data_IF_869879540428
#
_entry.id   IF_869879540428
#
_cell.length_a   1.000
_cell.length_b   1.000
_cell.length_c   1.000
_cell.angle_alpha   90.00
_cell.angle_beta   90.00
_cell.angle_gamma   90.00
#
_symmetry.space_group_name_H-M   'P 1'
#
loop_
_entity.id
_entity.type
_entity.pdbx_description
1 polymer ?
#
# COMPACT_ATOMS: atom_id res chain seq x y z
N UNK A 1 13.34 -8.25 -34.19
CA UNK A 1 12.58 -9.87 -33.71
C UNK A 1 11.73 -8.84 -32.53
N UNK A 2 10.32 -9.31 -32.36
CA UNK A 2 9.02 -8.80 -31.18
C UNK A 2 10.26 -8.94 -30.28
N UNK A 3 10.36 -8.48 -28.94
CA UNK A 3 10.47 -8.40 -27.75
C UNK A 3 9.75 -9.59 -27.00
N UNK A 4 10.35 -10.45 -26.64
CA UNK A 4 9.42 -11.67 -26.15
C UNK A 4 9.35 -11.22 -24.21
N UNK A 5 8.32 -11.87 -23.43
CA UNK A 5 8.07 -11.09 -22.08
C UNK A 5 8.07 -12.42 -21.16
N UNK A 6 8.51 -12.40 -19.93
CA UNK A 6 8.62 -13.18 -18.66
C UNK A 6 7.42 -12.54 -17.86
N UNK A 7 6.25 -12.16 -17.61
CA UNK A 7 5.08 -11.26 -17.19
C UNK A 7 4.62 -12.29 -15.65
N UNK A 8 3.71 -11.31 -14.97
CA UNK A 8 3.22 -11.66 -14.04
C UNK A 8 2.13 -10.58 -14.10
N UNK A 9 1.13 -10.76 -13.33
CA UNK A 9 -0.28 -9.77 -13.69
C UNK A 9 -0.90 -9.68 -12.38
N UNK A 10 -1.34 -8.47 -11.52
CA UNK A 10 -1.57 -8.99 -10.51
C UNK A 10 -2.46 -7.10 -10.08
N UNK A 11 -3.34 -7.34 -9.09
CA UNK A 11 -3.58 -5.53 -8.63
C UNK A 11 -2.08 -5.01 -7.80
N UNK A 12 -1.52 -5.73 -7.13
CA UNK A 12 -0.50 -5.72 -6.28
C UNK A 12 -0.51 -4.69 -5.06
N UNK A 13 -1.27 -4.56 -4.64
CA UNK A 13 -1.84 -3.91 -3.29
C UNK A 13 -0.97 -3.90 -2.35
N UNK A 14 -0.26 -2.78 -1.78
CA UNK A 14 0.99 -2.72 -0.99
C UNK A 14 2.36 -3.09 -0.95
N UNK A 15 2.58 -4.02 -2.27
CA UNK A 15 3.72 -4.47 -3.27
C UNK A 15 4.66 -5.41 -1.89
N UNK A 16 3.76 -5.75 -1.28
CA UNK A 16 4.11 -6.40 0.19
C UNK A 16 5.32 -7.53 -0.12
N UNK A 17 6.42 -8.56 0.81
CA UNK A 17 6.88 -9.39 0.47
C UNK A 17 6.89 -10.36 -0.41
N UNK A 18 5.21 -11.19 -0.34
CA UNK A 18 4.90 -12.45 -1.14
C UNK A 18 5.01 -11.59 -2.97
N UNK A 19 4.32 -10.25 -3.30
CA UNK A 19 4.34 -9.63 -4.67
C UNK A 19 6.11 -9.45 -4.99
N UNK A 20 6.94 -8.92 -3.94
CA UNK A 20 8.00 -8.69 -4.08
C UNK A 20 8.92 -9.85 -4.35
N UNK A 21 8.76 -11.29 -3.72
CA UNK A 21 9.08 -12.49 -3.88
C UNK A 21 9.09 -12.80 -5.39
N UNK A 22 7.74 -12.08 -5.71
CA UNK A 22 7.14 -13.14 -7.30
C UNK A 22 7.90 -12.42 -8.28
N UNK A 23 8.00 -11.07 -8.24
CA UNK A 23 8.84 -10.32 -9.01
C UNK A 23 9.90 -10.72 -9.57
N UNK A 24 11.00 -11.18 -7.90
CA UNK A 24 11.91 -11.71 -8.03
C UNK A 24 12.02 -12.98 -9.20
N UNK A 25 11.47 -13.73 -8.55
CA UNK A 25 10.77 -14.49 -9.68
C UNK A 25 10.80 -15.05 -10.66
N UNK A 26 10.05 -14.12 -11.55
CA UNK A 26 9.99 -13.22 -12.89
C UNK A 26 11.30 -12.92 -13.38
N UNK A 27 12.02 -12.26 -12.41
CA UNK A 27 13.31 -11.76 -13.14
C UNK A 27 13.99 -12.47 -13.27
N UNK A 28 13.96 -14.02 -12.39
CA UNK A 28 15.27 -14.84 -12.16
C UNK A 28 14.97 -15.45 -13.54
N UNK A 29 13.46 -15.83 -14.21
CA UNK A 29 13.06 -16.65 -15.04
C UNK A 29 13.39 -16.31 -16.57
N UNK A 30 12.97 -14.77 -16.42
CA UNK A 30 13.12 -13.76 -17.45
C UNK A 30 14.49 -13.86 -18.30
N UNK A 31 15.30 -14.00 -17.09
CA UNK A 31 16.94 -13.18 -16.94
C UNK A 31 17.76 -15.54 -17.87
N UNK A 32 16.83 -16.40 -17.30
CA UNK A 32 16.98 -17.56 -17.89
C UNK A 32 16.78 -18.07 -18.81
N UNK A 33 15.18 -17.33 -19.36
CA UNK A 33 15.17 -17.92 -20.69
C UNK A 33 15.65 -16.79 -21.73
N UNK A 34 16.47 -15.74 -21.51
CA UNK A 34 17.04 -14.99 -22.35
C UNK A 34 16.06 -13.25 -22.87
N UNK A 35 14.93 -13.15 -21.84
CA UNK A 35 13.72 -12.76 -22.51
C UNK A 35 13.73 -11.23 -21.34
N UNK A 36 12.40 -10.53 -21.66
CA UNK A 36 12.79 -9.38 -20.58
C UNK A 36 11.33 -9.60 -19.65
N UNK A 37 11.65 -9.05 -18.44
CA UNK A 37 10.60 -9.46 -17.54
C UNK A 37 9.85 -8.13 -17.50
N UNK A 38 8.36 -8.52 -17.17
CA UNK A 38 7.64 -7.67 -17.13
C UNK A 38 6.49 -7.71 -16.30
N UNK A 39 5.76 -6.91 -15.63
CA UNK A 39 4.86 -7.07 -14.13
C UNK A 39 3.33 -5.69 -14.87
N UNK A 40 2.46 -6.80 -15.27
CA UNK A 40 1.16 -6.32 -15.28
C UNK A 40 0.17 -5.93 -14.42
N UNK A 41 0.46 -4.43 -13.73
CA UNK A 41 -1.07 -4.57 -12.92
C UNK A 41 -2.13 -3.19 -13.44
N UNK A 42 -3.05 -2.79 -12.86
CA UNK A 42 -4.51 -2.20 -13.59
C UNK A 42 -4.23 -0.44 -12.51
N UNK A 43 -4.72 0.11 -13.12
CA UNK A 43 -5.25 1.78 -13.16
C UNK A 43 -5.80 2.12 -11.57
N UNK A 44 -7.05 1.05 -11.42
CA UNK A 44 -7.98 0.95 -10.55
C UNK A 44 -8.09 -0.34 -10.10
N UNK A 45 -8.82 -0.30 -8.43
CA UNK A 45 -9.09 -1.74 -7.92
C UNK A 45 -10.24 -2.63 -8.56
N UNK A 46 -10.18 -3.59 -9.03
CA UNK A 46 -11.74 -4.20 -10.14
C UNK A 46 -12.68 -4.15 -9.38
N UNK A 47 -12.56 -4.25 -7.94
CA UNK A 47 -13.54 -3.83 -7.54
C UNK A 47 -14.62 -2.69 -7.63
N UNK A 48 -13.92 -1.62 -7.82
CA UNK A 48 -14.23 -0.17 -8.11
C UNK A 48 -15.21 0.18 -9.23
N UNK A 49 -15.16 -1.39 -10.40
CA UNK A 49 -15.67 -0.60 -11.76
C UNK A 49 -16.52 -1.60 -11.78
N UNK A 50 -16.34 -2.81 -11.08
CA UNK A 50 -17.83 -3.76 -10.81
C UNK A 50 -18.92 -3.51 -9.57
N UNK A 51 -18.41 -2.11 -8.59
CA UNK A 51 -19.61 -1.71 -7.74
C UNK A 51 -19.32 -0.30 -7.30
N UNK A 52 -19.94 0.24 -7.90
CA UNK A 52 -20.03 2.11 -8.21
C UNK A 52 -19.69 2.67 -6.67
N UNK A 53 -20.36 2.07 -5.59
CA UNK A 53 -20.39 2.54 -4.23
C UNK A 53 -19.19 1.82 -3.22
N UNK A 54 -18.15 0.61 -3.82
CA UNK A 54 -17.25 0.22 -3.09
C UNK A 54 -15.97 1.04 -3.22
N UNK A 55 -15.80 1.83 -1.88
CA UNK A 55 -14.25 2.54 -1.33
C UNK A 55 -13.35 1.54 -0.89
N UNK A 56 -12.67 0.45 -1.87
CA UNK A 56 -11.49 0.07 -1.18
C UNK A 56 -10.59 0.80 -0.09
N UNK A 57 -10.40 -0.25 0.74
CA UNK A 57 -9.38 0.13 2.05
C UNK A 57 -8.13 -0.12 1.16
N UNK A 58 -7.43 0.51 0.70
CA UNK A 58 -6.28 0.09 -0.16
C UNK A 58 -4.57 0.51 0.66
N UNK A 59 -3.78 -0.55 0.89
CA UNK A 59 -2.62 -0.53 1.35
C UNK A 59 -1.46 0.66 0.85
N UNK A 60 -2.00 1.32 -0.67
CA UNK A 60 -0.89 1.85 -1.48
C UNK A 60 -1.96 2.41 -1.84
N UNK A 61 -2.31 3.74 -2.14
CA UNK A 61 -2.52 4.72 -3.30
C UNK A 61 -2.15 3.95 -4.81
N UNK A 62 -2.50 4.88 -5.83
CA UNK A 62 -1.42 4.34 -6.87
C UNK A 62 -0.48 5.32 -7.09
N UNK A 63 -0.59 6.14 -6.65
CA UNK A 63 0.73 6.48 -6.62
C UNK A 63 1.84 6.16 -6.20
N UNK A 64 1.66 5.79 -5.01
CA UNK A 64 2.68 4.91 -3.76
C UNK A 64 2.80 3.59 -4.38
N UNK A 65 1.88 2.58 -4.94
CA UNK A 65 1.74 1.56 -5.82
C UNK A 65 2.82 1.65 -7.06
N UNK A 66 3.06 2.88 -7.44
CA UNK A 66 3.69 3.20 -9.07
C UNK A 66 5.02 3.25 -8.66
N UNK A 67 5.23 4.00 -7.29
CA UNK A 67 6.41 4.05 -6.77
C UNK A 67 7.31 2.59 -6.28
N UNK A 68 6.53 2.31 -5.42
CA UNK A 68 7.17 0.40 -4.89
C UNK A 68 7.33 -0.22 -6.49
N UNK A 69 6.69 -0.31 -6.79
CA UNK A 69 6.53 -1.27 -8.30
C UNK A 69 7.32 -0.85 -9.42
N UNK A 70 7.86 0.75 -9.65
CA UNK A 70 8.78 1.01 -10.23
C UNK A 70 10.81 0.69 -9.78
N UNK A 71 10.43 0.49 -8.12
CA UNK A 71 11.63 0.21 -7.32
C UNK A 71 11.93 -1.24 -7.26
N UNK A 72 11.01 -2.04 -7.93
CA UNK A 72 11.78 -3.41 -8.27
C UNK A 72 12.55 -3.64 -9.67
N UNK A 73 13.28 -4.52 -10.04
CA UNK A 73 14.02 -4.76 -10.85
C UNK A 73 13.69 -5.23 -12.26
N UNK A 74 12.18 -5.05 -12.04
CA UNK A 74 11.30 -5.38 -13.34
C UNK A 74 11.81 -4.64 -14.47
N UNK A 75 12.05 -5.06 -15.92
CA UNK A 75 12.47 -4.46 -16.93
C UNK A 75 11.13 -3.96 -17.43
N UNK A 76 9.51 -3.95 -17.48
CA UNK A 76 8.80 -3.46 -17.73
C UNK A 76 7.76 -3.49 -16.99
N UNK A 77 7.08 -2.10 -16.72
CA UNK A 77 6.08 -2.16 -15.52
C UNK A 77 4.72 -1.57 -17.17
N UNK A 78 3.60 -2.46 -17.14
CA UNK A 78 2.67 -2.29 -17.59
C UNK A 78 1.22 -2.01 -17.15
N UNK A 79 0.80 -0.63 -16.86
CA UNK A 79 -0.15 -0.25 -16.57
C UNK A 79 -1.63 -0.75 -17.27
N UNK A 80 -2.55 -1.73 -17.18
CA UNK A 80 -3.84 -1.48 -17.54
C UNK A 80 -5.19 -1.06 -17.18
N UNK A 81 -5.66 -0.13 -18.07
CA UNK A 81 -7.09 0.28 -17.99
C UNK A 81 -7.97 -0.83 -17.45
N UNK A 82 -8.07 -0.86 -15.95
CA UNK A 82 -9.53 -2.22 -15.70
C UNK A 82 -10.72 -1.02 -16.14
N UNK A 83 -11.65 -0.95 -17.28
CA UNK A 83 -12.48 -1.21 -17.72
C UNK A 83 -13.50 -2.31 -17.77
N UNK A 84 -15.19 -1.69 -17.93
CA UNK A 84 -16.05 -2.54 -17.53
C UNK A 84 -15.91 -3.86 -19.01
N UNK A 85 -15.38 -3.44 -20.13
CA UNK A 85 -15.19 -3.80 -21.24
C UNK A 85 -14.18 -5.07 -20.66
N UNK A 86 -12.89 -5.16 -20.21
CA UNK A 86 -11.93 -5.58 -19.64
C UNK A 86 -12.25 -6.67 -18.34
N UNK A 87 -13.63 -6.10 -17.72
CA UNK A 87 -13.89 -6.87 -16.62
C UNK A 87 -15.04 -8.09 -16.96
N UNK A 88 -15.49 -8.23 -17.99
CA UNK A 88 -15.95 -9.21 -19.11
C UNK A 88 -15.02 -9.92 -19.79
N UNK A 89 -14.14 -9.90 -19.81
CA UNK A 89 -12.88 -11.00 -20.54
C UNK A 89 -13.01 -12.37 -19.80
N UNK A 90 -13.29 -13.61 -20.36
CA UNK A 90 -12.64 -14.76 -20.11
C UNK A 90 -11.14 -14.95 -19.78
N UNK A 91 -10.85 -15.64 -18.90
CA UNK A 91 -9.36 -15.74 -19.01
C UNK A 91 -8.96 -16.09 -20.49
N UNK A 92 -9.07 -17.29 -21.20
CA UNK A 92 -8.65 -17.22 -22.26
C UNK A 92 -8.76 -16.68 -23.47
N UNK A 93 -9.81 -15.10 -22.99
CA UNK A 93 -10.01 -14.15 -23.98
C UNK A 93 -8.87 -13.16 -23.79
N UNK A 94 -8.61 -12.97 -22.41
CA UNK A 94 -7.57 -11.77 -21.74
C UNK A 94 -6.17 -12.56 -22.08
N UNK A 95 -5.54 -13.89 -21.85
CA UNK A 95 -4.74 -14.45 -22.51
C UNK A 95 -4.40 -13.95 -23.99
N UNK A 96 -5.15 -14.30 -24.82
CA UNK A 96 -5.14 -14.52 -26.88
C UNK A 96 -5.12 -12.55 -26.76
N UNK A 97 -6.16 -12.07 -26.92
CA UNK A 97 -6.01 -10.86 -27.05
C UNK A 97 -4.85 -9.64 -26.26
N UNK A 98 -4.84 -9.93 -24.70
CA UNK A 98 -3.74 -8.99 -23.88
C UNK A 98 -2.35 -9.20 -24.01
N UNK A 99 -2.44 -10.96 -23.34
CA UNK A 99 -1.16 -11.18 -22.98
C UNK A 99 -0.39 -11.61 -24.54
N UNK A 100 -1.09 -12.79 -25.46
CA UNK A 100 -0.15 -12.50 -26.60
C UNK A 100 -0.16 -11.59 -27.29
N UNK A 101 -1.38 -10.81 -27.84
CA UNK A 101 -1.40 -10.90 -29.07
C UNK A 101 -0.68 -9.24 -28.34
N UNK A 102 -0.65 -8.72 -27.58
CA UNK A 102 -0.66 -6.66 -27.51
C UNK A 102 0.39 -6.78 -26.80
N UNK A 103 0.80 -7.56 -25.94
CA UNK A 103 1.90 -7.56 -24.75
C UNK A 103 2.96 -8.46 -25.19
N UNK A 104 2.86 -9.46 -26.06
CA UNK A 104 3.80 -10.59 -26.52
C UNK A 104 4.56 -11.15 -24.88
N UNK A 105 3.35 -12.02 -24.34
CA UNK A 105 4.21 -12.69 -23.35
C UNK A 105 3.76 -13.71 -23.48
N UNK A 106 5.18 -14.40 -23.52
CA UNK A 106 5.75 -16.02 -23.61
C UNK A 106 5.67 -17.16 -22.65
N UNK A 107 5.87 -16.06 -21.35
CA UNK A 107 5.64 -17.43 -19.94
C UNK A 107 4.84 -16.38 -19.19
N UNK A 108 4.14 -16.81 -18.37
CA UNK A 108 3.29 -16.05 -17.50
C UNK A 108 3.10 -16.87 -16.23
N UNK A 109 3.90 -16.14 -15.18
CA UNK A 109 4.39 -16.58 -13.83
C UNK A 109 3.18 -15.90 -12.92
N UNK A 110 2.49 -17.26 -12.43
CA UNK A 110 1.08 -16.99 -11.52
C UNK A 110 1.34 -17.51 -10.25
N UNK A 111 0.99 -16.26 -9.10
CA UNK A 111 0.84 -16.19 -7.54
C UNK A 111 0.14 -16.95 -7.37
N UNK A 112 -0.02 -18.33 -6.26
CA UNK A 112 -0.76 -19.26 -6.39
C UNK A 112 -1.94 -18.97 -5.65
N UNK A 113 -2.61 -18.22 -5.04
CA UNK A 113 -3.98 -17.64 -4.51
C UNK A 113 -4.50 -16.92 -6.21
N UNK A 114 -3.93 -16.04 -7.27
CA UNK A 114 -3.99 -15.37 -7.76
C UNK A 114 -4.83 -15.88 -9.41
N UNK A 115 -5.69 -15.34 -9.61
CA UNK A 115 -7.34 -15.63 -10.42
C UNK A 115 -7.65 -14.33 -11.58
N UNK A 116 -7.53 -14.21 -12.62
CA UNK A 116 -8.00 -12.97 -13.37
C UNK A 116 -9.46 -13.92 -14.72
N UNK A 117 -9.87 -12.80 -15.58
CA UNK A 117 -10.77 -13.53 -15.92
C UNK A 117 -11.95 -13.41 -15.29
N UNK A 118 -13.36 -13.03 -15.73
CA UNK A 118 -14.56 -13.04 -15.19
C UNK A 118 -15.22 -14.59 -14.98
N UNK A 119 -14.56 -15.52 -15.48
CA UNK A 119 -14.96 -16.84 -15.05
C UNK A 119 -13.83 -17.68 -13.95
N UNK A 120 -13.11 -17.22 -13.62
CA UNK A 120 -11.97 -17.48 -13.11
C UNK A 120 -11.82 -18.72 -13.02
N UNK A 121 -10.41 -19.62 -13.68
CA UNK A 121 -9.82 -20.85 -13.41
C UNK A 121 -9.27 -21.19 -12.42
N UNK A 122 -8.87 -22.54 -12.52
CA UNK A 122 -7.99 -23.29 -11.59
C UNK A 122 -6.73 -23.20 -12.09
N UNK A 123 -5.70 -23.53 -11.47
CA UNK A 123 -4.26 -23.59 -12.02
C UNK A 123 -3.92 -24.30 -13.79
N UNK A 124 -4.95 -25.51 -13.37
CA UNK A 124 -5.00 -26.72 -14.79
C UNK A 124 -5.50 -26.30 -15.66
N UNK A 125 -6.55 -25.29 -15.41
CA UNK A 125 -7.20 -24.53 -16.49
C UNK A 125 -6.68 -23.67 -17.24
N UNK A 126 -5.28 -22.71 -16.67
CA UNK A 126 -4.63 -21.28 -16.96
C UNK A 126 -3.85 -22.25 -18.03
N UNK A 127 -3.30 -23.59 -17.14
CA UNK A 127 -1.95 -24.24 -17.89
C UNK A 127 -2.75 -24.75 -19.86
N UNK A 128 -4.25 -24.80 -19.71
CA UNK A 128 -4.37 -25.58 -20.31
C UNK A 128 -4.57 -24.76 -22.02
N UNK A 129 -5.26 -23.19 -21.36
CA UNK A 129 -5.50 -22.44 -22.16
C UNK A 129 -3.98 -21.76 -22.48
N UNK A 130 -3.35 -21.56 -21.57
CA UNK A 130 -1.75 -21.40 -21.78
C UNK A 130 -0.94 -21.97 -23.53
N UNK A 131 -1.52 -23.57 -23.13
CA UNK A 131 -1.10 -24.38 -24.73
C UNK A 131 -1.90 -23.47 -25.57
N UNK A 132 -3.34 -23.70 -25.67
CA UNK A 132 -4.18 -22.96 -26.59
C UNK A 132 -3.32 -21.55 -27.44
N UNK A 133 -3.09 -20.71 -26.44
CA UNK A 133 -2.25 -19.62 -26.75
C UNK A 133 -0.90 -19.45 -26.79
N UNK A 134 -0.26 -20.77 -26.61
CA UNK A 134 1.42 -19.86 -26.73
C UNK A 134 2.07 -19.58 -25.65
N UNK A 135 1.24 -19.34 -24.73
CA UNK A 135 1.75 -18.95 -23.44
C UNK A 135 2.05 -19.95 -22.55
N UNK A 136 3.44 -20.36 -21.80
CA UNK A 136 3.75 -21.07 -20.94
C UNK A 136 3.57 -20.85 -19.59
N UNK A 137 2.89 -21.24 -18.78
CA UNK A 137 1.83 -20.88 -17.55
C UNK A 137 2.96 -21.57 -16.77
N UNK A 138 3.51 -20.51 -15.29
CA UNK A 138 4.19 -21.07 -14.68
C UNK A 138 3.40 -20.80 -12.92
N UNK A 139 3.52 -21.53 -11.93
CA UNK A 139 3.41 -21.51 -10.58
C UNK A 139 3.91 -21.10 -10.05
N UNK A 140 4.41 -19.49 -9.54
CA UNK A 140 5.40 -19.04 -8.25
C UNK A 140 5.23 -20.37 -7.19
N UNK A 141 6.99 -20.03 -6.72
CA UNK A 141 6.55 -20.27 -5.32
C UNK A 141 6.78 -19.69 -4.05
N UNK A 142 5.75 -20.37 -3.39
CA UNK A 142 5.56 -18.97 -2.15
C UNK A 142 6.97 -19.00 -1.14
N UNK A 143 6.49 -17.70 -0.46
CA UNK A 143 7.60 -17.59 0.48
C UNK A 143 7.19 -18.68 2.00
N UNK A 144 8.19 -19.62 1.93
CA UNK A 144 8.25 -20.59 3.29
C UNK A 144 7.68 -20.42 4.44
N UNK A 145 8.13 -19.15 4.74
CA UNK A 145 8.39 -18.89 6.04
C UNK A 145 6.84 -18.15 6.66
N UNK A 146 5.94 -17.65 5.74
CA UNK A 146 4.59 -16.90 6.57
C UNK A 146 3.57 -16.52 5.07
N UNK A 147 2.58 -16.80 5.76
CA UNK A 147 1.67 -16.64 4.82
C UNK A 147 1.45 -15.20 4.70
N UNK A 148 1.67 -14.22 3.83
CA UNK A 148 1.99 -12.89 3.27
C UNK A 148 0.55 -12.55 2.34
N UNK A 149 0.05 -11.63 2.90
CA UNK A 149 -1.24 -11.44 2.02
C UNK A 149 -1.73 -9.55 2.29
N UNK A 150 -2.28 -9.42 0.88
CA UNK A 150 -2.90 -7.74 1.81
C UNK A 150 -3.92 -8.18 2.76
N UNK A 151 -4.99 -9.23 2.60
CA UNK A 151 -6.04 -9.13 3.66
C UNK A 151 -5.32 -9.18 5.10
N UNK A 152 -4.27 -9.89 5.25
CA UNK A 152 -3.30 -10.39 6.31
C UNK A 152 -3.04 -9.11 6.83
N UNK A 153 -2.33 -7.89 6.21
CA UNK A 153 -1.85 -6.94 6.53
C UNK A 153 -2.66 -6.09 6.79
N UNK A 154 -3.86 -5.79 6.39
CA UNK A 154 -5.26 -5.40 6.82
C UNK A 154 -5.75 -5.58 7.76
N UNK A 155 -5.87 -6.78 8.40
CA UNK A 155 -5.85 -7.12 9.41
C UNK A 155 -5.21 -6.54 10.85
N UNK A 156 -2.93 -6.35 10.41
CA UNK A 156 -2.68 -5.88 11.74
C UNK A 156 -2.70 -4.17 11.42
N UNK A 157 -2.82 -3.86 10.76
CA UNK A 157 -3.04 -2.62 10.42
C UNK A 157 -4.43 -2.04 11.45
N UNK A 158 -5.81 -2.70 10.99
CA UNK A 158 -7.17 -2.35 11.51
C UNK A 158 -6.86 -2.82 13.11
N UNK A 159 -5.94 -3.48 13.49
CA UNK A 159 -5.45 -4.13 14.69
C UNK A 159 -4.53 -2.91 15.49
N UNK A 160 -4.27 -2.00 14.75
CA UNK A 160 -3.13 -0.75 15.40
C UNK A 160 -1.37 -1.87 15.21
N UNK A 161 -1.48 -3.00 14.76
CA UNK A 161 -0.05 -3.60 14.82
C UNK A 161 0.84 -3.25 13.93
N UNK A 162 1.21 -1.98 13.80
CA UNK A 162 2.32 -1.65 12.53
C UNK A 162 3.45 -2.51 12.90
N UNK A 163 3.71 -2.59 13.19
CA UNK A 163 5.33 -3.57 13.59
C UNK A 163 5.07 -5.05 12.93
N UNK A 164 3.79 -5.81 12.71
CA UNK A 164 3.43 -7.17 11.85
C UNK A 164 3.08 -6.68 10.60
N UNK A 165 2.66 -5.79 10.01
CA UNK A 165 2.60 -4.82 9.19
C UNK A 165 3.77 -4.47 8.15
N UNK A 166 4.37 -3.96 8.91
CA UNK A 166 5.90 -3.22 8.60
C UNK A 166 6.64 -4.93 8.17
N UNK A 167 6.87 -6.08 8.80
CA UNK A 167 7.28 -6.89 8.49
C UNK A 167 7.02 -7.40 6.95
N UNK A 168 5.59 -7.82 7.59
CA UNK A 168 4.94 -8.26 6.29
C UNK A 168 4.93 -7.34 4.99
N UNK A 169 4.89 -6.15 5.04
CA UNK A 169 5.21 -5.41 3.92
C UNK A 169 6.87 -5.18 3.57
N UNK A 170 7.65 -5.76 4.29
CA UNK A 170 9.40 -5.45 4.34
C UNK A 170 9.62 -3.75 3.89
N UNK A 171 8.56 -2.80 4.51
CA UNK A 171 9.05 -1.49 4.68
C UNK A 171 7.98 -1.30 5.61
N UNK A 172 8.43 0.33 6.04
CA UNK A 172 7.46 0.95 6.96
C UNK A 172 5.78 1.38 6.39
N UNK A 173 4.74 1.09 6.71
CA UNK A 173 3.76 1.40 6.22
C UNK A 173 3.54 2.98 6.22
N UNK A 174 3.22 3.84 5.17
CA UNK A 174 3.38 5.10 5.10
C UNK A 174 1.80 5.65 5.18
N UNK A 175 1.45 6.76 5.66
CA UNK A 175 0.57 7.81 5.25
C UNK A 175 0.91 9.28 4.34
N UNK A 176 0.34 9.11 3.44
CA UNK A 176 0.86 10.48 1.99
C UNK A 176 -0.59 11.38 2.19
N UNK A 177 0.04 13.09 2.32
CA UNK A 177 -1.12 13.61 2.29
C UNK A 177 -0.63 15.25 2.57
N UNK A 178 -1.52 15.94 2.27
CA UNK A 178 -1.19 17.72 2.30
C UNK A 178 -1.18 17.97 3.50
N UNK A 179 -0.75 18.99 4.47
CA UNK A 179 -1.17 19.98 5.09
C UNK A 179 -2.18 20.70 4.97
N UNK A 180 -3.53 20.79 5.62
CA UNK A 180 -4.67 21.25 5.69
C UNK A 180 -4.83 22.07 7.29
N UNK A 181 -5.69 23.39 7.23
CA UNK A 181 -6.08 23.88 8.68
C UNK A 181 -6.86 22.85 9.15
N UNK A 182 -6.30 23.13 10.72
CA UNK A 182 -7.18 21.94 11.69
C UNK A 182 -7.32 23.30 12.83
N UNK A 183 -7.63 22.72 14.27
CA UNK A 183 -8.40 23.72 15.45
C UNK A 183 -6.96 24.16 16.30
N UNK A 184 -5.77 23.72 15.94
CA UNK A 184 -4.65 24.86 16.17
C UNK A 184 -4.32 24.09 18.16
N UNK A 185 -5.21 23.68 18.51
CA UNK A 185 -4.84 23.11 19.95
C UNK A 185 -3.69 22.67 20.89
N UNK A 186 -2.55 22.33 20.08
CA UNK A 186 -1.86 21.72 20.28
C UNK A 186 -0.61 23.28 20.90
N UNK A 187 -0.81 24.09 19.39
CA UNK A 187 0.09 25.26 19.78
C UNK A 187 0.44 25.76 21.29
N UNK A 188 -0.87 25.82 21.64
CA UNK A 188 -1.00 26.29 23.15
C UNK A 188 -0.36 25.33 24.34
N UNK A 189 0.03 24.33 23.73
CA UNK A 189 -0.13 23.19 25.03
C UNK A 189 1.83 22.89 24.62
N UNK A 190 2.31 23.74 23.56
CA UNK A 190 3.85 23.27 23.35
C UNK A 190 3.89 22.09 22.59
N UNK A 191 2.74 21.55 21.98
CA UNK A 191 2.70 20.56 20.46
C UNK A 191 2.19 20.88 19.79
N UNK A 192 2.29 21.93 18.95
CA UNK A 192 1.80 21.92 17.34
C UNK A 192 1.57 20.78 16.48
N UNK A 193 0.64 20.54 16.20
CA UNK A 193 0.45 19.59 15.30
C UNK A 193 0.11 19.80 13.83
N UNK A 194 0.49 19.06 12.93
CA UNK A 194 -0.64 19.21 11.33
C UNK A 194 -1.22 18.35 11.06
N UNK A 195 -2.45 19.06 10.29
CA UNK A 195 -3.56 17.97 9.97
C UNK A 195 -3.25 17.60 8.46
N UNK A 196 -3.24 16.69 8.78
CA UNK A 196 -2.62 15.69 7.09
C UNK A 196 -4.28 15.54 6.47
N UNK A 197 -4.62 15.68 5.25
CA UNK A 197 -5.55 15.07 4.09
C UNK A 197 -4.81 14.08 3.62
N UNK A 198 -4.97 12.67 3.95
CA UNK A 198 -5.03 11.39 3.66
C UNK A 198 -5.99 11.23 2.22
N UNK A 199 -5.55 10.63 1.29
CA UNK A 199 -6.80 10.15 0.27
C UNK A 199 -7.62 9.03 1.12
N UNK A 200 -8.81 9.17 0.50
CA UNK A 200 -10.46 8.37 1.36
C UNK A 200 -10.04 6.60 1.02
N UNK A 201 -8.92 6.43 -0.33
CA UNK A 201 -9.04 4.67 -0.68
C UNK A 201 -8.16 4.10 -0.10
N UNK A 202 -6.90 5.04 0.76
CA UNK A 202 -5.89 4.63 1.37
C UNK A 202 -6.45 4.08 3.03
N UNK A 203 -6.19 2.86 3.63
CA UNK A 203 -6.29 2.31 4.82
C UNK A 203 -5.57 2.98 5.70
N UNK A 204 -6.39 3.79 6.76
CA UNK A 204 -5.94 4.11 8.05
C UNK A 204 -6.11 3.31 9.08
N UNK A 205 -4.50 3.39 9.65
CA UNK A 205 -4.20 2.35 11.10
C UNK A 205 -5.43 2.62 12.15
N UNK A 206 -5.30 1.77 13.16
CA UNK A 206 -6.50 2.20 13.89
C UNK A 206 -5.77 3.06 14.75
N UNK A 207 -7.48 3.63 15.70
CA UNK A 207 -6.85 4.81 16.51
C UNK A 207 -6.05 4.85 17.16
N UNK A 208 -5.17 5.96 17.79
CA UNK A 208 -4.00 5.39 18.31
C UNK A 208 -2.81 6.65 18.50
N UNK A 209 -1.73 6.68 19.36
CA UNK A 209 -1.03 7.12 19.13
C UNK A 209 0.64 6.54 18.17
N UNK A 210 1.40 6.98 17.36
CA UNK A 210 2.22 6.55 17.26
C UNK A 210 3.82 7.27 16.68
N UNK A 211 4.14 6.66 17.10
CA UNK A 211 6.20 7.15 16.84
C UNK A 211 6.25 6.49 15.09
N UNK A 212 6.48 8.37 14.72
CA UNK A 212 6.77 8.25 12.82
C UNK A 212 7.75 8.84 12.79
N UNK A 213 8.38 8.71 11.72
CA UNK A 213 9.61 9.23 10.81
C UNK A 213 8.82 9.98 9.88
N UNK A 214 8.92 10.93 9.18
CA UNK A 214 8.34 12.04 8.65
C UNK A 214 9.23 12.44 7.36
N UNK A 215 8.59 12.59 6.25
CA UNK A 215 9.91 13.29 4.98
C UNK A 215 8.55 14.52 4.65
N UNK A 216 9.55 15.25 5.12
CA UNK A 216 9.13 16.95 4.32
C UNK A 216 10.54 17.41 3.41
N UNK A 217 10.03 17.60 1.88
CA UNK A 217 11.07 17.37 0.80
C UNK A 217 12.01 16.29 1.07
N UNK A 218 12.93 17.12 0.83
CA UNK A 218 14.07 16.54 0.79
C UNK A 218 14.82 15.80 2.75
N UNK A 219 14.11 16.68 3.34
CA UNK A 219 14.77 16.18 5.12
C UNK A 219 13.39 15.33 5.40
N UNK A 220 14.34 14.81 6.53
CA UNK A 220 13.39 13.97 7.65
C UNK A 220 13.28 14.27 9.24
N UNK A 221 12.14 13.87 9.61
CA UNK A 221 12.44 14.47 11.07
C UNK A 221 11.30 13.43 11.55
N UNK A 222 11.71 12.87 13.21
CA UNK A 222 11.14 12.03 13.88
C UNK A 222 9.85 12.82 14.35
N UNK A 223 8.77 12.03 15.12
CA UNK A 223 7.63 12.40 15.47
C UNK A 223 6.33 11.58 15.98
N UNK A 224 5.69 12.10 16.39
CA UNK A 224 4.41 11.94 16.94
C UNK A 224 3.01 11.89 15.84
N UNK A 225 2.24 10.69 15.30
CA UNK A 225 1.03 10.82 14.56
C UNK A 225 -0.19 10.30 15.92
N UNK A 226 -1.42 11.25 15.62
CA UNK A 226 -2.37 10.74 16.40
C UNK A 226 -3.43 10.30 15.36
N UNK A 227 -4.20 9.65 15.27
CA UNK A 227 -5.13 8.99 14.54
C UNK A 227 -6.57 8.55 15.32
N UNK A 228 -7.51 9.60 15.33
CA UNK A 228 -8.26 9.81 15.99
C UNK A 228 -9.50 10.12 15.75
N UNK A 229 -10.50 10.34 16.38
CA UNK A 229 -11.85 10.85 15.95
C UNK A 229 -12.53 12.10 16.13
N UNK A 230 -12.81 12.83 15.04
CA UNK A 230 -12.83 14.16 15.57
C UNK A 230 -14.01 14.79 16.17
N UNK A 231 -14.13 15.28 17.40
CA UNK A 231 -15.28 16.03 17.84
C UNK A 231 -15.88 16.57 16.92
N UNK A 232 -16.92 16.34 16.38
CA UNK A 232 -17.83 17.41 15.47
C UNK A 232 -18.71 17.42 16.47
N UNK A 233 -19.72 18.61 16.10
CA UNK A 233 -21.10 18.66 16.45
C UNK A 233 -22.32 18.53 15.40
N UNK A 234 -22.10 17.78 14.20
CA UNK A 234 -22.20 16.72 12.87
C UNK A 234 -21.87 15.67 13.28
N UNK A 235 -22.89 14.71 13.19
CA UNK A 235 -22.50 13.29 13.27
C UNK A 235 -22.15 12.21 12.31
N UNK A 236 -20.70 13.12 11.88
CA UNK A 236 -19.89 12.54 11.13
C UNK A 236 -18.50 11.92 11.78
N UNK A 237 -18.18 10.42 11.72
CA UNK A 237 -17.11 9.91 12.13
C UNK A 237 -16.12 10.06 11.27
N UNK A 238 -15.85 11.42 11.20
CA UNK A 238 -14.21 11.74 10.17
C UNK A 238 -13.23 11.45 10.94
N UNK A 239 -12.35 10.51 10.69
CA UNK A 239 -10.79 9.94 11.25
C UNK A 239 -10.16 11.78 11.18
N UNK A 240 -9.60 12.06 11.94
CA UNK A 240 -8.22 13.03 11.68
C UNK A 240 -6.82 11.74 11.86
N UNK A 241 -6.26 12.65 11.15
CA UNK A 241 -4.55 12.19 11.10
C UNK A 241 -3.86 13.34 11.66
N UNK A 242 -3.43 13.54 12.66
CA UNK A 242 -2.53 14.18 13.23
C UNK A 242 -1.10 14.76 13.42
N UNK A 243 -0.09 15.08 12.74
CA UNK A 243 1.21 15.22 12.93
C UNK A 243 2.03 16.23 13.75
N UNK A 244 2.44 15.62 14.88
CA UNK A 244 3.61 16.41 15.22
C UNK A 244 5.12 16.09 15.33
N UNK A 245 5.78 17.20 14.42
CA UNK A 245 7.15 16.87 14.15
C UNK A 245 8.21 17.72 15.30
N UNK A 246 8.97 16.67 15.66
CA UNK A 246 9.92 16.88 16.70
C UNK A 246 11.61 17.84 15.97
N UNK A 247 11.09 18.70 16.83
CA UNK A 247 12.90 19.99 16.83
C UNK A 247 12.42 20.68 15.42
N UNK A 248 10.97 20.63 14.68
CA UNK A 248 10.43 21.18 13.68
C UNK A 248 9.83 22.91 13.78
N UNK A 249 10.22 23.49 13.09
CA UNK A 249 10.23 25.08 12.92
C UNK A 249 10.43 25.57 11.64
N UNK A 250 8.71 25.71 11.60
CA UNK A 250 8.55 26.13 10.64
C UNK A 250 6.77 26.49 10.27
N UNK A 251 6.44 26.71 8.48
CA UNK A 251 4.99 26.32 7.87
C UNK A 251 5.10 25.32 7.20
N UNK A 252 4.20 24.48 7.64
CA UNK A 252 3.78 23.28 7.11
C UNK A 252 2.42 23.33 6.20
N UNK A 253 1.77 24.72 6.26
CA UNK A 253 0.68 24.68 5.38
C UNK A 253 0.43 24.74 4.09
N UNK A 254 -0.39 23.33 3.56
CA UNK A 254 -0.14 23.79 1.73
C UNK A 254 0.91 22.09 1.37
N UNK A 255 2.22 21.72 2.46
CA UNK A 255 3.15 21.47 2.03
C UNK A 255 2.44 19.50 2.24
N UNK A 256 3.61 18.90 1.66
CA UNK A 256 3.20 17.40 1.16
C UNK A 256 4.12 16.37 2.34
N UNK A 257 3.08 15.90 3.26
CA UNK A 257 4.09 14.75 4.32
C UNK A 257 3.75 13.69 3.71
N UNK A 258 4.99 12.85 4.19
CA UNK A 258 5.29 11.27 4.19
C UNK A 258 5.48 10.74 5.51
N UNK A 259 4.63 10.18 6.20
CA UNK A 259 4.33 9.65 7.30
C UNK A 259 4.84 8.39 7.69
N UNK A 260 6.00 7.69 8.10
CA UNK A 260 5.94 6.40 7.95
C UNK A 260 6.09 5.74 9.60
N UNK A 261 5.38 4.80 9.76
CA UNK A 261 4.47 4.56 10.73
C UNK A 261 5.61 3.16 11.20
N UNK A 262 6.33 3.52 12.66
CA UNK A 262 7.44 2.98 13.34
C UNK A 262 6.78 1.75 14.11
N UNK A 263 6.16 2.39 15.03
CA UNK A 263 5.45 1.68 16.25
C UNK A 263 3.75 2.58 16.72
N UNK A 264 2.92 1.97 17.55
CA UNK A 264 2.15 2.24 18.07
C UNK A 264 2.30 2.69 19.50
N UNK A 265 2.29 3.16 19.78
CA UNK A 265 2.74 3.66 20.99
C UNK A 265 1.46 3.74 22.38
N UNK A 266 0.27 3.97 21.97
CA UNK A 266 -0.87 3.79 23.03
C UNK A 266 -2.15 3.90 22.05
N UNK A 267 -3.44 3.37 23.00
CA UNK A 267 -4.62 3.69 22.43
C UNK A 267 -5.27 5.18 22.58
N UNK A 268 -5.97 5.57 21.77
CA UNK A 268 -7.27 6.96 22.41
C UNK A 268 -6.88 7.17 23.43
N UNK A 269 -7.15 7.46 23.71
CA UNK A 269 -8.17 8.39 25.45
C UNK A 269 -8.65 9.40 25.58
N UNK A 270 -9.54 9.64 26.47
CA UNK A 270 -10.01 11.24 26.43
C UNK A 270 -9.04 11.81 27.92
N UNK A 271 -9.29 12.95 28.03
CA UNK A 271 -8.12 14.00 29.64
C UNK A 271 -9.30 14.67 30.06
N UNK A 272 -8.99 14.43 31.48
CA UNK A 272 -9.75 15.15 32.19
C UNK A 272 -9.57 16.65 32.00
N UNK A 273 -8.25 17.21 31.47
CA UNK A 273 -7.69 18.51 31.46
C UNK A 273 -6.63 18.61 30.76
N UNK A 274 -6.60 19.78 30.38
CA UNK A 274 -5.57 20.04 29.02
C UNK A 274 -4.09 19.59 29.66
N UNK A 275 -3.76 19.95 31.30
CA UNK A 275 -2.66 20.00 31.51
C UNK A 275 -2.39 18.20 31.59
N UNK A 276 -3.31 17.55 31.96
CA UNK A 276 -3.40 16.02 32.01
C UNK A 276 -2.67 15.31 30.35
N UNK A 277 -3.18 16.42 29.37
CA UNK A 277 -3.32 15.60 27.78
C UNK A 277 -1.51 16.41 27.86
N UNK A 278 -1.14 17.51 28.49
CA UNK A 278 0.62 17.43 27.88
C UNK A 278 1.40 16.50 29.13
N UNK A 279 1.33 16.82 29.88
CA UNK A 279 1.78 15.47 30.58
C UNK A 279 1.98 13.95 29.97
N UNK A 280 0.94 13.62 29.22
CA UNK A 280 0.70 12.59 28.43
C UNK A 280 1.20 12.68 27.13
N UNK A 281 1.43 13.93 26.59
CA UNK A 281 2.52 13.74 25.40
C UNK A 281 3.72 14.14 25.15
N UNK A 282 4.17 14.75 26.63
CA UNK A 282 5.58 14.54 27.02
C UNK A 282 6.03 12.99 27.52
N UNK A 283 5.19 12.16 27.75
CA UNK A 283 5.46 11.12 27.96
C UNK A 283 5.64 10.03 26.62
N UNK A 284 4.44 10.48 25.49
CA UNK A 284 4.64 9.57 24.39
C UNK A 284 5.83 10.27 23.36
N UNK A 285 5.95 11.54 23.74
CA UNK A 285 7.66 11.95 23.01
C UNK A 285 8.36 11.36 23.54
N UNK A 286 8.81 11.37 24.51
CA UNK A 286 10.08 10.61 24.90
C UNK A 286 10.09 9.10 24.08
N UNK A 287 8.78 8.29 24.69
CA UNK A 287 8.63 7.39 24.07
C UNK A 287 8.77 6.51 22.61
N UNK A 288 7.98 7.54 21.84
CA UNK A 288 8.66 7.81 20.26
C UNK A 288 9.91 8.42 20.25
N UNK A 289 10.77 9.26 20.54
CA UNK A 289 12.06 9.37 20.28
C UNK A 289 12.94 8.35 20.70
N UNK A 290 12.71 7.19 21.72
CA UNK A 290 13.02 5.77 22.66
C UNK A 290 13.05 4.76 21.07
N UNK A 291 11.74 4.65 20.89
CA UNK A 291 11.80 3.59 19.67
C UNK A 291 12.19 4.45 18.42
N UNK A 292 12.26 5.60 17.60
CA UNK A 292 13.14 5.83 16.82
C UNK A 292 14.14 6.02 16.63
N UNK A 293 15.08 5.50 17.75
CA UNK A 293 16.51 5.65 18.13
C UNK A 293 17.08 4.16 17.35
N UNK A 294 16.05 3.32 17.61
CA UNK A 294 16.55 1.91 17.38
C UNK A 294 16.36 1.63 15.64
#
# INVERSE_FOLDING_TARGET
>A
MKKRYVATIGFFDGVHRGHQCLVSQVCELAHRLECASMLITFDRHPRQVLHADYVPQLLSTSEEKMRLLRATEIDKLEVLPFTEELSKFTALKFMQEVLCAQLHVQTLVMGYDHRFGCDGGTLQEYVQWGKQTGIDVVLAHELEEEKVSSSVIRRYLQLGDVKQANHLLGYEYSLQGKVISGHKVGRHIGFPTANVAVQKEKLLPACGVYAIRVKLDESFYDGMLCIGHRPTLSNGDELSVEANLFDFCGDLYGKELVLSLVDRLRDEQPFSSLQALQEQLEQDAVRAREVLRR
#
